data_IF_005608716077
#
_entry.id   IF_005608716077
#
_cell.length_a   1.000
_cell.length_b   1.000
_cell.length_c   1.000
_cell.angle_alpha   90.00
_cell.angle_beta   90.00
_cell.angle_gamma   90.00
#
_symmetry.space_group_name_H-M   'P 1'
#
loop_
_entity.id
_entity.type
_entity.pdbx_description
1 polymer ?
#
# COMPACT_ATOMS: atom_id res chain seq x y z
N UNK A 1 -13.22 5.76 -1.03
CA UNK A 1 -13.38 6.91 -0.69
C UNK A 1 -14.35 7.77 -1.33
N UNK A 2 -14.32 7.58 -2.89
CA UNK A 2 -15.35 8.33 -3.50
C UNK A 2 -16.59 7.87 -3.51
N UNK A 3 -17.20 6.81 -2.79
CA UNK A 3 -18.56 6.27 -2.60
C UNK A 3 -18.93 7.11 -1.36
N UNK A 4 -17.68 7.03 -0.52
CA UNK A 4 -18.51 7.71 0.95
C UNK A 4 -18.57 9.46 0.72
N UNK A 5 -17.83 9.93 0.26
CA UNK A 5 -18.13 11.73 -0.28
C UNK A 5 -19.62 11.62 -1.29
N UNK A 6 -19.74 10.59 -1.91
CA UNK A 6 -21.32 10.72 -2.82
C UNK A 6 -22.37 10.86 -1.86
N UNK A 7 -22.58 9.76 -1.35
CA UNK A 7 -23.57 9.59 0.35
C UNK A 7 -23.20 11.00 0.90
N UNK A 8 -22.24 12.10 1.32
CA UNK A 8 -22.51 12.79 2.01
C UNK A 8 -22.46 14.06 1.09
N UNK A 9 -22.89 13.75 -0.17
CA UNK A 9 -23.04 15.29 -0.95
C UNK A 9 -22.03 15.92 -1.17
N UNK A 10 -21.05 15.50 -1.10
CA UNK A 10 -19.30 16.15 -0.75
C UNK A 10 -18.92 15.87 -2.77
N UNK A 11 -18.58 16.78 -3.37
CA UNK A 11 -17.71 16.80 -4.68
C UNK A 11 -17.02 16.15 -4.82
N UNK A 12 -16.44 15.01 -5.53
CA UNK A 12 -14.62 14.52 -5.53
C UNK A 12 -14.41 15.17 -5.69
N UNK A 13 -12.80 15.02 -5.03
CA UNK A 13 -11.81 15.96 -5.40
C UNK A 13 -11.37 15.92 -6.77
N UNK A 14 -10.97 17.24 -7.37
CA UNK A 14 -10.20 17.17 -8.80
C UNK A 14 -8.80 16.94 -8.51
N UNK A 15 -8.46 16.32 -7.66
CA UNK A 15 -6.72 16.02 -7.28
C UNK A 15 -6.39 14.99 -8.09
N UNK A 16 -5.37 15.24 -8.96
CA UNK A 16 -5.19 13.83 -9.74
C UNK A 16 -3.73 13.56 -9.21
N UNK A 17 -3.82 12.48 -8.33
CA UNK A 17 -2.53 11.75 -7.99
C UNK A 17 -1.37 11.03 -9.33
N UNK A 18 -0.24 11.70 -9.30
CA UNK A 18 0.68 11.52 -9.82
C UNK A 18 1.38 9.99 -9.83
N UNK A 19 1.85 10.19 -8.99
CA UNK A 19 2.54 8.77 -8.61
C UNK A 19 1.91 8.39 -6.81
N UNK A 20 2.77 7.54 -6.34
CA UNK A 20 2.62 6.87 -4.69
C UNK A 20 3.72 6.20 -4.51
N UNK A 21 4.23 6.69 -2.95
CA UNK A 21 5.14 6.18 -2.16
C UNK A 21 4.24 5.00 -0.79
N UNK A 22 4.81 4.04 -1.12
CA UNK A 22 4.18 2.90 -0.24
C UNK A 22 5.46 2.24 0.62
N UNK A 23 4.98 2.64 1.53
CA UNK A 23 6.30 2.25 2.79
C UNK A 23 5.23 0.82 3.81
N UNK A 24 5.69 0.04 3.73
CA UNK A 24 5.53 -1.57 4.60
C UNK A 24 3.52 -1.06 4.56
N UNK A 25 3.10 -1.37 3.33
CA UNK A 25 1.75 -1.46 3.18
C UNK A 25 1.16 -2.64 3.54
N UNK A 26 -0.13 -2.27 4.04
CA UNK A 26 -0.93 -3.78 4.70
C UNK A 26 -1.56 -3.75 3.80
N UNK A 27 -1.26 -4.17 2.84
CA UNK A 27 -2.56 -4.32 1.44
C UNK A 27 -3.58 -5.24 1.57
N UNK A 28 -2.66 -6.53 2.38
CA UNK A 28 -3.94 -7.73 2.15
C UNK A 28 -4.49 -7.87 3.64
N UNK A 29 -5.85 -7.25 3.57
CA UNK A 29 -6.40 -7.22 4.91
C UNK A 29 -7.20 -8.47 5.40
N UNK A 30 -7.96 -9.09 4.42
CA UNK A 30 -8.71 -10.18 4.34
C UNK A 30 -8.28 -11.71 3.99
N UNK A 31 -6.92 -12.22 3.73
CA UNK A 31 -6.18 -12.82 3.68
C UNK A 31 -6.25 -14.21 4.76
N UNK A 32 -5.72 -14.73 4.66
CA UNK A 32 -6.45 -16.80 5.94
C UNK A 32 -5.19 -16.25 6.75
N UNK A 33 -4.99 -15.31 7.24
CA UNK A 33 -3.60 -15.02 8.63
C UNK A 33 -4.37 -14.25 9.64
N UNK A 34 -3.33 -14.22 10.51
CA UNK A 34 -4.30 -13.24 12.05
C UNK A 34 -4.68 -12.46 11.60
N UNK A 35 -3.84 -11.31 10.75
CA UNK A 35 -4.78 -9.88 10.18
C UNK A 35 -6.11 -10.07 9.64
N UNK A 36 -5.85 -10.91 8.83
CA UNK A 36 -7.58 -11.02 7.83
C UNK A 36 -8.39 -11.75 8.83
N UNK A 37 -8.12 -12.58 10.02
CA UNK A 37 -9.08 -13.12 10.37
C UNK A 37 -10.00 -11.97 11.18
N UNK A 38 -9.28 -11.38 12.28
CA UNK A 38 -9.60 -9.92 13.38
C UNK A 38 -9.94 -8.47 12.44
N UNK A 39 -8.77 -8.28 11.56
CA UNK A 39 -9.18 -7.03 11.31
C UNK A 39 -10.26 -6.48 10.27
N UNK A 40 -10.63 -7.05 9.35
CA UNK A 40 -11.72 -6.68 8.34
C UNK A 40 -13.35 -6.38 9.02
N UNK A 41 -13.26 -7.19 10.13
CA UNK A 41 -14.74 -6.59 10.97
C UNK A 41 -14.66 -5.38 11.62
N UNK A 42 -13.48 -5.15 11.64
CA UNK A 42 -13.25 -3.88 12.51
C UNK A 42 -12.99 -2.91 11.66
N UNK A 43 -12.46 -2.78 10.27
CA UNK A 43 -12.21 -1.90 9.11
C UNK A 43 -13.85 -1.58 8.71
N UNK A 44 -14.00 -2.55 8.03
CA UNK A 44 -15.12 -2.85 7.59
C UNK A 44 -16.59 -3.66 7.81
N UNK A 45 -16.96 -3.68 8.83
CA UNK A 45 -17.51 -3.87 9.50
C UNK A 45 -18.20 -5.52 9.32
N UNK A 46 -19.27 -6.07 10.15
CA UNK A 46 -19.78 -7.49 10.56
C UNK A 46 -20.10 -7.69 8.83
N UNK A 47 -20.52 -7.18 7.74
CA UNK A 47 -21.65 -7.45 6.79
C UNK A 47 -20.78 -6.90 5.45
N UNK A 48 -19.83 -6.71 5.61
CA UNK A 48 -18.32 -6.25 4.93
C UNK A 48 -19.10 -6.58 3.12
N UNK A 49 -18.98 -8.20 3.35
CA UNK A 49 -18.62 -8.68 2.35
C UNK A 49 -20.14 -8.68 1.20
N UNK A 50 -21.36 -7.89 1.95
CA UNK A 50 -22.59 -8.14 1.22
C UNK A 50 -22.19 -5.87 0.67
N UNK A 51 -20.98 -5.82 1.08
CA UNK A 51 -21.49 -3.85 0.60
C UNK A 51 -20.49 -4.22 -0.49
N UNK A 52 -21.52 -2.78 -1.26
CA UNK A 52 -20.96 -2.64 -2.92
C UNK A 52 -19.27 -2.41 -2.98
N UNK A 53 -18.62 -2.06 -2.31
CA UNK A 53 -16.97 -1.52 -2.01
C UNK A 53 -16.28 -3.22 -1.55
N UNK A 54 -17.09 -4.30 -1.33
CA UNK A 54 -16.22 -5.57 -0.67
C UNK A 54 -15.39 -5.84 -1.86
N UNK A 55 -16.05 -5.48 -3.59
CA UNK A 55 -14.75 -6.16 -4.61
C UNK A 55 -13.30 -5.33 -3.93
N UNK A 56 -13.55 -4.09 -3.68
CA UNK A 56 -12.47 -3.56 -3.86
C UNK A 56 -11.26 -3.90 -2.49
N UNK A 57 -11.51 -4.38 -1.42
CA UNK A 57 -11.19 -5.08 -0.31
C UNK A 57 -10.04 -5.36 -0.80
N UNK A 58 -10.17 -6.61 -1.71
CA UNK A 58 -8.95 -7.07 -2.27
C UNK A 58 -8.21 -5.76 -3.31
N UNK A 59 -6.44 -5.37 -2.77
CA UNK A 59 -5.63 -4.55 -3.88
C UNK A 59 -5.46 -5.41 -4.64
N UNK A 60 -5.75 -6.77 -5.26
CA UNK A 60 -5.52 -7.14 -6.89
C UNK A 60 -6.41 -7.18 -7.63
N UNK A 61 -7.94 -6.54 -7.15
CA UNK A 61 -8.57 -6.27 -7.94
C UNK A 61 -8.18 -5.47 -9.52
N UNK A 62 -9.13 -5.78 -10.92
CA UNK A 62 -8.35 -5.46 -11.69
C UNK A 62 -8.49 -4.04 -11.77
N UNK A 63 -9.93 -3.33 -11.64
CA UNK A 63 -10.08 -1.44 -11.46
C UNK A 63 -9.43 -1.00 -11.00
N UNK A 64 -8.81 -1.43 -9.60
CA UNK A 64 -7.93 -0.80 -8.68
C UNK A 64 -6.53 -0.70 -9.15
N UNK A 65 -6.53 -1.91 -9.90
CA UNK A 65 -5.03 -1.58 -10.37
C UNK A 65 -4.69 -1.19 -11.83
N UNK A 66 -5.88 -1.06 -12.73
CA UNK A 66 -5.96 -0.14 -13.89
C UNK A 66 -5.60 1.69 -13.22
N UNK A 67 -6.52 1.78 -12.23
CA UNK A 67 -6.12 3.14 -11.73
C UNK A 67 -5.54 3.61 -11.09
N UNK A 68 -4.87 2.43 -10.31
CA UNK A 68 -3.67 2.67 -9.98
C UNK A 68 -2.58 3.83 -10.04
N UNK A 69 -2.11 4.82 -9.92
CA UNK A 69 -0.68 5.60 -10.49
C UNK A 69 0.26 4.67 -10.39
N UNK A 70 1.66 5.26 -10.73
CA UNK A 70 2.40 4.97 -10.92
C UNK A 70 3.54 4.85 -9.15
N UNK A 71 4.07 3.90 -8.58
CA UNK A 71 4.16 3.47 -7.32
C UNK A 71 5.28 2.95 -7.12
N UNK A 72 5.81 3.60 -6.10
CA UNK A 72 6.93 3.00 -5.42
C UNK A 72 6.72 2.63 -4.15
N UNK A 73 7.21 1.42 -3.97
CA UNK A 73 6.93 0.41 -2.51
C UNK A 73 8.51 0.38 -2.11
N UNK A 74 8.47 0.53 -0.34
CA UNK A 74 9.94 0.33 0.24
C UNK A 74 9.17 -0.87 1.31
N UNK A 75 10.06 -1.98 1.61
CA UNK A 75 9.71 -2.53 3.09
C UNK A 75 11.84 -3.36 3.73
N UNK A 76 11.68 -3.72 4.06
CA UNK A 76 12.74 -4.96 4.66
C UNK A 76 12.63 -6.39 5.17
N UNK A 77 13.71 -6.95 4.98
CA UNK A 77 13.82 -8.73 5.36
C UNK A 77 12.85 -8.57 6.81
N UNK A 78 13.30 -7.82 7.36
CA UNK A 78 12.49 -7.53 9.42
C UNK A 78 11.03 -7.27 9.66
N UNK A 79 10.53 -6.48 8.15
CA UNK A 79 9.47 -6.43 7.97
C UNK A 79 7.94 -7.46 8.09
N UNK A 80 7.70 -7.11 9.46
CA UNK A 80 6.44 -8.44 9.34
C UNK A 80 5.09 -8.30 8.74
N UNK A 81 4.97 -7.49 7.38
CA UNK A 81 4.18 -7.60 6.62
C UNK A 81 5.19 -7.24 5.44
N UNK A 82 6.01 -7.35 5.16
CA UNK A 82 7.14 -7.71 3.90
C UNK A 82 6.63 -8.51 2.77
N UNK A 83 6.00 -9.71 3.32
CA UNK A 83 4.87 -10.60 2.21
C UNK A 83 3.86 -10.22 1.48
N UNK A 84 3.49 -9.02 2.29
CA UNK A 84 2.28 -8.35 1.58
C UNK A 84 2.65 -7.25 0.64
N UNK A 85 4.06 -6.42 0.99
CA UNK A 85 4.51 -5.75 -0.21
C UNK A 85 4.76 -6.58 -1.61
N UNK A 86 5.66 -7.61 -1.15
CA UNK A 86 6.58 -8.69 -2.27
C UNK A 86 5.08 -9.51 -2.98
N UNK A 87 3.76 -9.68 -2.27
CA UNK A 87 3.21 -10.22 -3.05
C UNK A 87 2.30 -9.12 -3.59
N UNK A 88 1.99 -7.75 -3.73
CA UNK A 88 1.67 -6.86 -3.92
C UNK A 88 2.50 -6.29 -5.57
N UNK A 89 3.77 -6.25 -5.42
CA UNK A 89 4.76 -5.90 -6.05
C UNK A 89 3.86 -7.07 -7.40
N UNK A 90 4.39 -8.35 -7.17
CA UNK A 90 3.94 -9.29 -8.65
C UNK A 90 2.51 -9.00 -8.55
N UNK A 91 1.31 -8.52 -8.07
CA UNK A 91 0.15 -8.56 -9.06
C UNK A 91 0.71 -6.89 -9.67
N UNK A 92 1.58 -5.85 -9.19
CA UNK A 92 2.07 -4.93 -10.34
C UNK A 92 2.30 -5.26 -11.59
N UNK A 93 3.53 -5.85 -11.02
CA UNK A 93 4.09 -6.84 -12.42
C UNK A 93 3.34 -7.44 -13.40
N UNK A 94 2.47 -7.78 -12.64
CA UNK A 94 1.89 -9.42 -13.69
C UNK A 94 0.41 -8.35 -14.44
N UNK A 95 -0.13 -6.89 -13.99
CA UNK A 95 -0.74 -5.83 -14.10
C UNK A 95 -0.14 -4.72 -15.03
N UNK A 96 1.03 -5.17 -15.42
CA UNK A 96 2.29 -4.32 -15.92
C UNK A 96 2.02 -2.91 -15.63
N UNK A 97 1.60 -2.29 -14.71
CA UNK A 97 1.71 -1.56 -13.86
C UNK A 97 3.23 -0.63 -13.56
N UNK A 98 3.48 0.27 -14.04
CA UNK A 98 4.55 1.07 -13.12
C UNK A 98 4.58 1.20 -12.03
N UNK A 99 5.92 0.78 -11.36
CA UNK A 99 6.31 0.67 -10.06
C UNK A 99 7.72 0.44 -10.00
N UNK A 100 8.41 0.65 -8.76
CA UNK A 100 9.90 0.48 -8.40
C UNK A 100 9.28 -0.13 -6.61
N UNK A 101 10.24 -1.15 -6.52
CA UNK A 101 10.48 -1.74 -5.10
C UNK A 101 11.95 -1.89 -4.65
N UNK A 102 12.46 -1.40 -3.35
CA UNK A 102 13.35 -1.58 -2.11
C UNK A 102 12.95 -2.42 -1.30
N UNK A 103 13.84 -3.45 -1.17
CA UNK A 103 13.36 -4.69 -0.71
C UNK A 103 14.88 -4.52 0.34
N UNK A 104 14.98 -3.55 1.42
CA UNK A 104 15.78 -3.60 2.45
C UNK A 104 16.35 -5.05 3.13
N UNK A 105 17.56 -5.38 2.71
CA UNK A 105 18.39 -6.52 3.51
C UNK A 105 18.13 -6.80 4.79
N UNK A 106 18.75 -7.83 5.66
CA UNK A 106 18.31 -8.28 7.04
C UNK A 106 18.57 -7.24 7.50
N UNK A 107 18.72 -6.55 8.61
CA UNK A 107 19.20 -5.82 9.72
C UNK A 107 17.91 -5.74 11.26
N UNK A 108 18.23 -5.63 11.64
CA UNK A 108 17.22 -5.96 12.82
C UNK A 108 17.05 -4.27 13.11
N UNK A 109 17.34 -3.30 13.00
CA UNK A 109 16.78 -2.20 13.22
C UNK A 109 15.81 -1.67 12.34
N UNK A 110 16.38 -2.41 10.98
CA UNK A 110 15.26 -2.13 9.51
C UNK A 110 13.89 -2.60 10.22
N UNK A 111 12.90 -2.66 10.98
CA UNK A 111 11.79 -3.08 11.69
C UNK A 111 10.50 -2.80 10.17
N UNK A 112 9.20 -3.04 10.65
CA UNK A 112 8.26 -2.32 10.21
C UNK A 112 7.98 -1.06 10.03
N UNK A 113 8.12 -0.40 8.60
CA UNK A 113 7.74 1.19 8.53
C UNK A 113 8.95 1.89 9.02
N UNK A 114 10.17 1.24 9.44
CA UNK A 114 11.56 2.06 9.60
C UNK A 114 11.55 2.94 9.55
N UNK A 115 11.41 3.32 8.32
CA UNK A 115 11.71 4.69 7.69
C UNK A 115 11.12 6.14 8.39
N UNK A 116 10.02 5.63 8.77
CA UNK A 116 8.59 6.63 9.52
C UNK A 116 9.33 6.47 11.11
N UNK A 117 9.74 5.40 11.86
CA UNK A 117 9.36 5.10 13.07
C UNK A 117 11.01 5.60 13.71
N UNK A 118 11.96 5.20 12.95
CA UNK A 118 13.30 5.15 13.24
C UNK A 118 13.85 6.63 11.72
N UNK A 119 13.65 7.94 12.15
CA UNK A 119 13.92 8.68 10.95
C UNK A 119 15.46 9.26 11.12
N UNK A 120 16.61 8.60 12.22
CA UNK A 120 17.71 9.02 12.23
C UNK A 120 18.60 7.97 11.47
N UNK A 121 17.90 6.83 11.15
CA UNK A 121 18.93 5.79 10.81
C UNK A 121 19.57 6.16 8.97
N UNK A 122 20.83 6.13 9.15
CA UNK A 122 21.18 6.05 7.26
C UNK A 122 19.81 5.72 6.37
N UNK A 123 19.51 4.48 6.44
CA UNK A 123 18.46 3.90 5.58
C UNK A 123 17.30 4.56 5.27
N UNK A 124 16.85 5.19 6.69
CA UNK A 124 15.56 6.03 6.42
C UNK A 124 15.95 6.71 5.62
N UNK A 125 17.18 7.66 6.16
CA UNK A 125 17.34 9.33 5.05
C UNK A 125 17.61 9.10 3.35
N UNK A 126 17.99 7.60 3.43
CA UNK A 126 18.10 6.88 1.94
C UNK A 126 16.54 6.16 1.21
N UNK A 127 16.17 5.88 1.89
CA UNK A 127 14.21 5.63 1.88
C UNK A 127 13.57 7.24 1.43
N UNK A 128 14.20 8.29 1.84
CA UNK A 128 13.32 10.04 1.62
C UNK A 128 13.95 10.23 0.54
N UNK A 129 15.40 9.95 0.72
CA UNK A 129 16.17 10.35 -1.49
C UNK A 129 15.58 9.72 -2.15
N UNK A 130 15.50 8.05 -2.66
CA UNK A 130 15.10 7.30 -3.50
C UNK A 130 13.56 7.89 -3.35
N UNK A 131 12.87 8.08 -3.00
CA UNK A 131 11.01 7.99 -2.75
C UNK A 131 10.95 9.76 -3.77
N UNK A 132 11.93 10.82 -3.22
CA UNK A 132 11.93 11.75 -3.64
C UNK A 132 12.22 11.86 -5.20
N UNK A 133 13.56 11.05 -5.56
CA UNK A 133 13.87 11.01 -6.74
C UNK A 133 13.22 10.10 -7.81
N UNK A 134 12.31 9.21 -7.31
CA UNK A 134 11.09 8.43 -7.75
C UNK A 134 9.91 9.68 -8.26
N UNK A 135 9.64 10.31 -7.28
CA UNK A 135 8.10 11.20 -7.70
C UNK A 135 8.45 12.43 -8.44
N UNK A 136 10.02 13.23 -8.48
CA UNK A 136 10.43 13.81 -9.75
C UNK A 136 9.95 13.20 -11.04
N UNK A 137 9.78 12.17 -11.41
CA UNK A 137 9.46 11.26 -12.65
C UNK A 137 8.31 12.01 -13.12
N UNK A 138 7.71 12.51 -11.84
CA UNK A 138 5.86 13.16 -12.42
C UNK A 138 5.56 13.94 -12.38
#
# INVERSE_FOLDING_TARGET
ASDVYKRQGIKPSELKVHALGLISGMFYTTKFDKIGLFLPKYLYGKQYRKAPFAAYVNPENPELLYALAPAWLVTSHNDHLRNYTIRFEKALTAAKKEHEIVDFPKNKKLTHAFSVFEPFLPESHAVIDMLTEYLRKF
#
